data_IF_208347306962
#
_entry.id   IF_208347306962
#
_cell.length_a   1.000
_cell.length_b   1.000
_cell.length_c   1.000
_cell.angle_alpha   90.00
_cell.angle_beta   90.00
_cell.angle_gamma   90.00
#
_symmetry.space_group_name_H-M   'P 1'
#
loop_
_entity.id
_entity.type
_entity.pdbx_description
1 polymer ?
#
# COMPACT_ATOMS: atom_id res chain seq x y z
N UNK A 1 -13.65 17.91 -30.82
CA UNK A 1 -12.69 16.91 -31.44
C UNK A 1 -12.58 15.24 -31.00
N UNK A 2 -13.21 14.36 -31.18
CA UNK A 2 -13.75 13.15 -30.60
C UNK A 2 -12.16 12.55 -30.10
N UNK A 3 -12.31 11.69 -28.87
CA UNK A 3 -11.14 11.08 -28.80
C UNK A 3 -12.00 9.93 -28.49
N UNK A 4 -11.36 8.81 -30.09
CA UNK A 4 -11.36 7.52 -30.28
C UNK A 4 -10.04 6.69 -30.19
N UNK A 5 -10.50 6.50 -28.49
CA UNK A 5 -9.22 5.15 -28.02
C UNK A 5 -10.03 4.06 -27.99
N UNK A 6 -10.14 3.09 -28.62
CA UNK A 6 -10.95 2.17 -27.97
C UNK A 6 -10.25 1.22 -27.28
N UNK A 7 -10.67 0.52 -25.78
CA UNK A 7 -10.27 -0.69 -25.60
C UNK A 7 -9.45 -0.39 -24.32
N UNK A 8 -10.54 -0.92 -23.52
CA UNK A 8 -10.40 -0.99 -21.43
C UNK A 8 -10.54 0.00 -20.96
N UNK A 9 -10.41 1.14 -20.94
CA UNK A 9 -11.07 2.31 -19.88
C UNK A 9 -12.48 2.40 -20.16
N UNK A 10 -13.28 2.47 -21.31
CA UNK A 10 -14.72 2.67 -21.38
C UNK A 10 -15.62 1.68 -20.33
N UNK A 11 -14.63 0.03 -20.96
CA UNK A 11 -15.75 -0.67 -20.23
C UNK A 11 -15.88 -0.61 -18.90
N UNK A 12 -14.60 -0.13 -17.91
CA UNK A 12 -14.22 -0.11 -16.71
C UNK A 12 -15.58 0.83 -16.07
N UNK A 13 -15.78 2.12 -16.69
CA UNK A 13 -16.64 2.96 -16.13
C UNK A 13 -17.83 2.22 -16.33
N UNK A 14 -18.48 1.69 -16.83
CA UNK A 14 -19.67 1.64 -17.44
C UNK A 14 -20.10 0.44 -16.47
N UNK A 15 -19.60 -0.26 -15.60
CA UNK A 15 -19.57 -0.98 -14.20
C UNK A 15 -19.94 -0.38 -12.63
N UNK A 16 -19.36 1.19 -12.55
CA UNK A 16 -19.47 1.97 -11.29
C UNK A 16 -20.28 2.98 -11.45
N UNK A 17 -20.86 2.85 -10.25
CA UNK A 17 -21.59 4.30 -9.90
C UNK A 17 -21.61 5.32 -9.97
N UNK A 18 -22.26 6.39 -9.86
CA UNK A 18 -22.15 7.84 -10.62
C UNK A 18 -21.37 8.46 -9.85
N UNK A 19 -21.29 8.14 -8.29
CA UNK A 19 -20.32 8.73 -7.02
C UNK A 19 -19.05 8.20 -7.42
N UNK A 20 -19.12 7.02 -7.73
CA UNK A 20 -17.12 6.33 -8.14
C UNK A 20 -16.64 6.66 -9.78
N UNK A 21 -17.62 6.95 -10.24
CA UNK A 21 -17.14 7.46 -11.98
C UNK A 21 -16.62 8.98 -11.33
N UNK A 22 -17.37 9.84 -10.67
CA UNK A 22 -16.72 11.22 -9.91
C UNK A 22 -15.40 10.81 -9.14
N UNK A 23 -14.93 9.72 -8.40
CA UNK A 23 -13.95 9.96 -8.09
C UNK A 23 -13.21 9.25 -8.86
N UNK A 24 -13.03 8.59 -10.06
CA UNK A 24 -12.55 8.20 -11.36
C UNK A 24 -11.64 8.90 -11.88
N UNK A 25 -13.02 10.18 -12.21
CA UNK A 25 -12.37 10.83 -12.79
C UNK A 25 -12.13 12.58 -12.45
N UNK A 26 -12.05 12.23 -11.05
CA UNK A 26 -11.49 13.56 -10.39
C UNK A 26 -10.03 13.95 -10.64
N UNK A 27 -9.56 15.12 -10.77
CA UNK A 27 -8.29 15.81 -11.43
C UNK A 27 -7.25 15.59 -9.85
N UNK A 28 -6.17 15.06 -10.32
CA UNK A 28 -5.07 14.43 -9.10
C UNK A 28 -3.84 15.24 -9.38
N UNK A 29 -4.33 16.67 -9.06
CA UNK A 29 -3.33 17.63 -9.07
C UNK A 29 -1.91 17.46 -8.04
N UNK A 30 -0.98 17.56 -8.44
CA UNK A 30 0.27 17.28 -7.80
C UNK A 30 -0.07 18.09 -5.82
N UNK A 31 0.64 17.53 -5.42
CA UNK A 31 0.28 17.89 -3.68
C UNK A 31 -0.92 18.38 -3.22
N UNK A 32 -1.80 18.22 -3.66
CA UNK A 32 -3.60 17.74 -3.64
C UNK A 32 -3.51 16.28 -2.70
N UNK A 33 -4.86 16.64 -1.21
CA UNK A 33 -4.82 15.56 -0.49
C UNK A 33 -6.27 14.65 -0.68
N UNK A 34 -6.97 14.37 -1.97
CA UNK A 34 -8.27 13.20 -2.01
C UNK A 34 -8.72 12.55 -0.81
N UNK A 35 -9.81 13.23 0.04
CA UNK A 35 -10.16 12.08 0.94
C UNK A 35 -11.43 11.63 0.14
N UNK A 36 -11.54 10.32 -0.02
CA UNK A 36 -12.89 9.28 -0.51
C UNK A 36 -13.45 9.02 0.72
N UNK A 37 -14.63 9.10 1.41
CA UNK A 37 -15.29 8.56 2.21
C UNK A 37 -16.31 7.49 1.58
N UNK A 38 -16.18 6.36 1.92
CA UNK A 38 -17.19 5.22 1.66
C UNK A 38 -17.81 4.14 2.90
N UNK A 39 -18.66 3.60 2.90
CA UNK A 39 -19.37 2.80 3.37
C UNK A 39 -18.77 1.30 3.20
N UNK A 40 -18.84 0.79 4.46
CA UNK A 40 -18.40 -1.05 4.18
C UNK A 40 -19.30 -1.42 3.11
N UNK A 41 -18.17 -2.53 2.60
CA UNK A 41 -18.68 -3.05 1.28
C UNK A 41 -19.25 -2.11 -0.10
N UNK A 42 -18.89 -0.69 -0.05
CA UNK A 42 -19.19 -0.10 -1.39
C UNK A 42 -18.19 -0.05 -2.43
N UNK A 43 -17.37 -1.31 -2.57
CA UNK A 43 -16.22 -1.32 -3.15
C UNK A 43 -15.03 -0.58 -3.50
N UNK A 44 -14.73 0.23 -2.13
CA UNK A 44 -13.86 0.73 -2.46
C UNK A 44 -12.34 1.03 -3.23
N UNK A 45 -11.89 -0.81 -2.49
CA UNK A 45 -11.12 -0.93 -3.44
C UNK A 45 -11.17 -1.77 -4.94
N UNK A 46 -11.92 -1.42 -5.68
CA UNK A 46 -13.10 -1.71 -6.64
C UNK A 46 -12.45 -0.32 -7.69
N UNK A 47 -12.78 0.71 -6.87
CA UNK A 47 -13.09 2.37 -7.12
C UNK A 47 -11.76 2.89 -7.77
N UNK A 48 -10.82 2.29 -6.41
CA UNK A 48 -9.70 3.05 -6.72
C UNK A 48 -8.71 2.31 -7.96
N UNK A 49 -8.99 0.90 -7.80
CA UNK A 49 -8.46 -0.14 -9.07
C UNK A 49 -9.12 0.75 -10.59
N UNK A 50 -10.29 0.92 -10.65
CA UNK A 50 -10.98 1.52 -11.86
C UNK A 50 -9.83 2.99 -11.79
N UNK A 51 -9.47 3.93 -10.87
CA UNK A 51 -8.67 5.35 -11.01
C UNK A 51 -7.32 4.89 -11.50
N UNK A 52 -6.76 3.60 -11.11
CA UNK A 52 -5.14 3.20 -11.88
C UNK A 52 -5.24 2.72 -12.94
N UNK A 53 -6.50 1.87 -13.59
CA UNK A 53 -6.94 1.25 -14.48
C UNK A 53 -7.04 2.72 -15.96
N UNK A 54 -7.59 3.51 -15.51
CA UNK A 54 -7.81 4.98 -16.31
C UNK A 54 -6.51 5.55 -16.70
N UNK A 55 -5.97 5.57 -16.07
CA UNK A 55 -4.50 6.52 -15.95
C UNK A 55 -3.71 5.59 -15.93
N UNK A 56 -2.80 4.73 -16.80
CA UNK A 56 -1.94 3.38 -16.99
C UNK A 56 -0.25 4.42 -17.29
N UNK A 57 -0.74 5.86 -17.41
CA UNK A 57 0.68 6.91 -17.82
C UNK A 57 1.03 7.16 -16.48
N UNK A 58 -0.27 6.88 -15.10
CA UNK A 58 0.56 7.37 -13.81
C UNK A 58 0.98 6.15 -13.22
N UNK A 59 2.02 6.42 -12.29
CA UNK A 59 2.48 5.48 -11.32
C UNK A 59 1.14 5.51 -9.75
N UNK A 60 1.09 4.82 -8.94
CA UNK A 60 0.55 4.46 -7.93
C UNK A 60 1.25 4.16 -6.90
N UNK A 61 1.40 4.41 -5.77
CA UNK A 61 1.68 4.03 -4.28
C UNK A 61 0.79 3.34 -3.56
N UNK A 62 0.17 1.81 -3.38
CA UNK A 62 -1.00 1.44 -2.45
C UNK A 62 -0.21 1.07 -0.64
N UNK A 63 -0.52 1.93 0.06
CA UNK A 63 -0.37 1.14 1.23
C UNK A 63 -1.38 0.38 1.87
N UNK A 64 -0.94 -0.45 1.94
CA UNK A 64 -1.93 -1.40 2.79
C UNK A 64 -1.23 -1.55 4.43
N UNK A 65 -2.37 -1.68 5.48
CA UNK A 65 -1.99 -2.23 6.87
C UNK A 65 -1.38 -3.26 6.86
N UNK A 66 -1.60 -4.72 6.06
CA UNK A 66 -1.16 -5.99 6.85
C UNK A 66 -0.58 -6.74 4.88
N UNK A 67 -0.21 -7.45 5.75
CA UNK A 67 0.50 -8.21 4.49
C UNK A 67 -0.32 -9.21 3.47
N UNK A 68 -1.46 -9.64 4.07
CA UNK A 68 -2.74 -10.26 3.23
C UNK A 68 -3.39 -9.17 2.05
N UNK A 69 -3.58 -8.22 2.60
CA UNK A 69 -3.98 -6.97 1.83
C UNK A 69 -3.65 -6.37 0.60
N UNK A 70 -2.10 -6.38 1.06
CA UNK A 70 -0.82 -6.11 0.10
C UNK A 70 -0.83 -7.41 -1.21
N UNK A 71 -0.99 -8.13 -0.94
CA UNK A 71 -0.86 -9.21 -1.70
C UNK A 71 -2.24 -9.72 -2.64
N UNK A 72 -3.59 -9.49 -1.95
CA UNK A 72 -4.01 -9.32 -2.59
C UNK A 72 -4.75 -8.26 -3.58
N UNK A 73 -3.93 -7.00 -3.08
CA UNK A 73 -3.69 -5.74 -3.83
C UNK A 73 -2.60 -6.05 -4.94
N UNK A 74 -1.97 -6.75 -5.00
CA UNK A 74 -0.37 -6.89 -5.69
C UNK A 74 -1.58 -7.73 -6.98
N UNK A 75 -1.95 -8.66 -6.47
CA UNK A 75 -2.79 -9.59 -7.66
C UNK A 75 -3.84 -8.92 -8.31
N UNK A 76 -4.67 -8.30 -7.54
CA UNK A 76 -5.75 -7.51 -8.09
C UNK A 76 -5.39 -6.40 -8.93
N UNK A 77 -4.75 -5.18 -8.69
CA UNK A 77 -4.25 -3.81 -9.06
C UNK A 77 -3.63 -4.17 -10.47
N UNK A 78 -3.72 -3.20 -11.36
CA UNK A 78 -2.85 -2.99 -13.11
C UNK A 78 -1.78 -2.98 -12.49
N UNK A 79 -0.37 -2.98 -13.48
CA UNK A 79 1.29 -2.54 -12.56
C UNK A 79 1.68 -1.71 -13.01
N UNK A 80 1.03 -0.57 -12.95
CA UNK A 80 1.51 0.67 -13.01
C UNK A 80 0.72 0.99 -11.24
N UNK A 81 0.48 0.48 -10.32
CA UNK A 81 0.62 0.14 -8.72
C UNK A 81 1.34 -0.76 -8.13
N UNK A 82 1.95 -0.21 -7.19
CA UNK A 82 3.22 -0.87 -6.22
C UNK A 82 2.33 -0.49 -5.37
N UNK A 83 2.04 -1.98 -4.80
CA UNK A 83 1.47 -2.21 -3.52
C UNK A 83 2.58 -1.98 -1.98
N UNK A 84 2.29 -1.55 -1.17
CA UNK A 84 3.31 -1.68 0.21
C UNK A 84 2.69 -1.72 1.17
N UNK A 85 3.39 -2.37 2.59
CA UNK A 85 3.08 -2.16 3.72
C UNK A 85 3.48 -0.98 4.45
N UNK A 86 3.18 -0.28 5.21
CA UNK A 86 3.74 0.60 6.08
C UNK A 86 5.65 0.58 6.36
N UNK A 87 5.78 -0.89 6.82
CA UNK A 87 6.44 -1.75 7.43
C UNK A 87 7.94 -2.07 6.52
N UNK A 88 7.08 -2.27 4.99
CA UNK A 88 8.20 -2.63 3.86
C UNK A 88 8.42 -1.17 3.33
N UNK A 89 7.97 -0.12 3.50
CA UNK A 89 7.94 0.95 3.10
C UNK A 89 9.03 1.64 4.10
N UNK A 90 9.03 1.65 5.01
CA UNK A 90 9.86 2.07 6.07
C UNK A 90 11.29 0.95 5.99
N UNK A 91 10.81 0.01 5.42
CA UNK A 91 12.48 -0.63 5.78
C UNK A 91 13.33 -0.76 4.65
N UNK A 92 12.98 -0.34 3.51
CA UNK A 92 13.26 0.08 1.91
C UNK A 92 14.35 1.75 2.69
N UNK A 93 13.95 2.16 3.09
CA UNK A 93 13.86 3.96 3.20
C UNK A 93 15.41 4.23 4.24
N UNK A 94 14.87 3.34 5.99
CA UNK A 94 15.75 3.27 6.63
C UNK A 94 15.95 1.91 7.68
N UNK A 95 15.40 0.84 7.18
CA UNK A 95 15.21 -0.81 7.86
C UNK A 95 16.74 -1.17 7.54
N UNK A 96 16.86 -1.21 6.14
CA UNK A 96 18.41 -1.93 5.98
C UNK A 96 19.80 -1.52 6.64
N UNK A 97 19.64 -0.66 7.28
CA UNK A 97 20.82 -0.26 8.49
C UNK A 97 20.47 -0.68 9.41
N UNK A 98 19.81 -1.34 9.95
CA UNK A 98 19.08 -2.33 10.85
C UNK A 98 18.88 -3.41 11.12
N UNK A 99 18.76 -4.28 9.59
CA UNK A 99 18.61 -5.15 9.15
C UNK A 99 19.62 -6.21 9.87
N UNK A 100 21.26 -5.93 10.77
CA UNK A 100 21.56 -7.01 10.91
C UNK A 100 21.36 -6.41 12.98
N UNK A 101 20.68 -6.03 13.13
CA UNK A 101 20.54 -5.23 14.06
C UNK A 101 18.85 -5.59 14.97
N UNK A 102 18.15 -6.15 14.03
CA UNK A 102 16.44 -7.04 13.74
C UNK A 102 16.93 -8.21 14.89
N UNK A 103 17.36 -8.47 16.10
CA UNK A 103 17.03 -9.49 16.74
C UNK A 103 16.32 -10.40 16.21
N UNK A 104 16.25 -11.69 15.57
CA UNK A 104 14.79 -12.10 15.22
C UNK A 104 14.52 -13.13 16.03
N UNK A 105 15.02 -13.13 17.33
CA UNK A 105 14.65 -13.31 18.61
C UNK A 105 16.02 -13.30 19.77
N UNK A 106 15.18 -12.15 20.15
CA UNK A 106 15.77 -12.03 21.78
C UNK A 106 15.01 -12.81 22.45
N UNK A 107 15.68 -13.99 23.33
CA UNK A 107 14.43 -14.92 23.91
C UNK A 107 14.69 -13.79 25.25
N UNK A 108 14.09 -14.02 26.19
CA UNK A 108 13.62 -13.48 27.76
C UNK A 108 14.86 -14.25 28.49
N UNK A 109 15.47 -15.12 28.00
CA UNK A 109 16.43 -16.22 28.74
C UNK A 109 18.18 -15.22 28.05
N UNK A 110 17.70 -14.54 27.06
CA UNK A 110 19.12 -14.29 26.38
C UNK A 110 19.42 -12.98 27.29
N UNK A 111 18.41 -12.67 27.44
CA UNK A 111 18.76 -11.10 27.86
C UNK A 111 18.74 -11.24 29.85
N UNK A 112 18.09 -12.47 30.12
CA UNK A 112 18.35 -12.67 31.70
C UNK A 112 19.62 -13.51 31.88
N UNK A 113 20.23 -14.11 31.12
CA UNK A 113 21.91 -14.86 31.31
C UNK A 113 22.56 -13.74 30.88
N UNK A 114 22.58 -12.80 29.83
CA UNK A 114 22.83 -11.44 30.27
C UNK A 114 23.49 -10.33 30.98
N UNK A 115 22.23 -10.46 31.90
CA UNK A 115 22.37 -9.62 32.98
C UNK A 115 22.81 -10.50 33.88
N UNK A 116 22.97 -11.76 34.71
CA UNK A 116 23.74 -12.61 35.66
C UNK A 116 24.79 -12.79 35.11
N UNK A 117 25.47 -12.63 34.36
CA UNK A 117 26.62 -13.03 33.56
C UNK A 117 27.50 -10.98 33.77
N UNK A 118 26.80 -10.00 34.03
CA UNK A 118 27.39 -8.59 34.35
C UNK A 118 27.16 -8.52 35.81
N UNK A 119 26.03 -9.31 36.30
CA UNK A 119 26.26 -9.16 37.96
C UNK A 119 27.79 -10.13 38.34
N UNK A 120 27.72 -11.20 37.40
CA UNK A 120 28.76 -11.89 37.93
C UNK A 120 30.43 -11.79 38.12
N UNK A 121 30.68 -10.72 37.04
CA UNK A 121 31.79 -9.68 37.15
C UNK A 121 32.33 -8.72 37.61
N UNK A 122 31.20 -8.48 38.57
CA UNK A 122 31.28 -7.23 39.71
C UNK A 122 31.23 -7.75 41.03
N UNK A 123 31.35 -8.92 41.49
CA UNK A 123 31.69 -9.55 42.85
C UNK A 123 33.61 -10.10 42.52
#
# INVERSE_FOLDING_TARGET
GAFSGGGQGGTVLSRLSQEQIEVVMSSLEDGSVTCVSAFAGTGKTSTLRALALSRPSKKFLYLAFNVTVRDDATRSFPPNVDAKTLHQLAFATHGYRYAKNMADQLRVTDVATALEQSLTVSM
#
